data_IF_653808634535
#
_entry.id   IF_653808634535
#
_cell.length_a   1.000
_cell.length_b   1.000
_cell.length_c   1.000
_cell.angle_alpha   90.00
_cell.angle_beta   90.00
_cell.angle_gamma   90.00
#
_symmetry.space_group_name_H-M   'P 1'
#
loop_
_entity.id
_entity.type
_entity.pdbx_description
1 polymer ?
#
# COMPACT_ATOMS: atom_id res chain seq x y z
N UNK A 1 -21.18 -6.80 39.41
CA UNK A 1 -21.70 -7.88 38.95
C UNK A 1 -22.10 -8.95 39.83
N UNK A 2 -23.02 -9.85 39.99
CA UNK A 2 -23.87 -10.67 41.07
C UNK A 2 -23.62 -11.87 40.45
N UNK A 3 -24.17 -12.83 41.34
CA UNK A 3 -23.17 -14.57 40.96
C UNK A 3 -24.65 -15.12 40.15
N UNK A 4 -25.68 -14.47 40.14
CA UNK A 4 -26.56 -14.92 38.99
C UNK A 4 -25.98 -14.96 37.60
N UNK A 5 -25.48 -13.60 37.41
CA UNK A 5 -25.06 -13.02 35.88
C UNK A 5 -24.44 -14.20 35.84
N UNK A 6 -22.69 -14.46 36.23
CA UNK A 6 -21.46 -15.31 36.15
C UNK A 6 -22.26 -16.81 36.21
N UNK A 7 -23.11 -17.27 36.98
CA UNK A 7 -23.26 -18.22 37.01
C UNK A 7 -24.23 -18.76 35.52
N UNK A 8 -25.03 -17.58 34.76
CA UNK A 8 -25.33 -18.18 33.61
C UNK A 8 -24.43 -17.99 32.68
N UNK A 9 -23.20 -17.14 32.69
CA UNK A 9 -22.00 -16.90 31.74
C UNK A 9 -21.00 -17.80 31.66
N UNK A 10 -20.91 -18.62 32.54
CA UNK A 10 -19.83 -19.49 33.05
C UNK A 10 -19.25 -20.26 31.68
N UNK A 11 -19.96 -20.87 31.03
CA UNK A 11 -19.79 -21.67 29.84
C UNK A 11 -19.05 -20.49 28.32
N UNK A 12 -20.26 -19.30 28.26
CA UNK A 12 -19.25 -18.50 27.58
C UNK A 12 -17.89 -17.79 27.91
N UNK A 13 -17.84 -17.50 29.17
CA UNK A 13 -16.39 -17.40 30.09
C UNK A 13 -15.42 -17.77 29.26
N UNK A 14 -15.62 -19.22 29.23
CA UNK A 14 -14.35 -20.45 29.61
C UNK A 14 -14.22 -20.59 28.09
N UNK A 15 -15.25 -20.79 27.21
CA UNK A 15 -15.19 -20.62 26.18
C UNK A 15 -14.54 -19.44 25.23
N UNK A 16 -14.39 -17.77 25.99
CA UNK A 16 -14.04 -17.20 25.72
C UNK A 16 -14.58 -16.10 24.78
N UNK A 17 -15.97 -16.46 24.67
CA UNK A 17 -16.97 -15.99 23.78
C UNK A 17 -17.81 -14.66 24.61
N UNK A 18 -17.27 -13.79 25.28
CA UNK A 18 -17.02 -12.98 26.73
C UNK A 18 -16.70 -11.36 25.70
N UNK A 19 -17.10 -10.60 26.12
CA UNK A 19 -16.52 -9.46 25.47
C UNK A 19 -14.80 -8.93 26.82
N UNK A 20 -14.16 -8.54 26.36
CA UNK A 20 -12.84 -8.10 27.32
C UNK A 20 -13.62 -6.88 29.12
N UNK A 21 -14.71 -6.28 28.58
CA UNK A 21 -15.05 -5.22 29.47
C UNK A 21 -15.66 -6.40 30.76
N UNK A 22 -16.44 -7.78 30.06
CA UNK A 22 -17.99 -8.53 30.68
C UNK A 22 -16.30 -9.12 31.75
N UNK A 23 -15.50 -9.86 30.59
CA UNK A 23 -14.63 -10.79 30.93
C UNK A 23 -13.49 -10.01 32.68
N UNK A 24 -13.59 -8.75 32.54
CA UNK A 24 -12.82 -7.68 33.17
C UNK A 24 -13.82 -8.19 34.63
N UNK A 25 -15.11 -7.46 34.24
CA UNK A 25 -16.24 -7.99 35.56
C UNK A 25 -16.37 -9.01 36.03
N UNK A 26 -16.14 -10.40 35.05
CA UNK A 26 -16.10 -11.47 35.77
C UNK A 26 -14.74 -11.91 36.96
N UNK A 27 -14.02 -11.48 36.46
CA UNK A 27 -12.35 -12.11 36.64
C UNK A 27 -12.35 -11.15 38.11
N UNK A 28 -12.61 -9.80 38.36
CA UNK A 28 -13.20 -8.98 39.42
C UNK A 28 -14.42 -9.83 40.36
N UNK A 29 -15.48 -10.29 39.66
CA UNK A 29 -16.15 -11.03 40.85
C UNK A 29 -15.66 -12.24 41.26
N UNK A 30 -15.29 -12.63 40.71
CA UNK A 30 -14.52 -14.10 40.88
C UNK A 30 -13.18 -14.03 42.23
N UNK A 31 -12.54 -12.85 42.43
CA UNK A 31 -11.51 -12.51 43.17
C UNK A 31 -12.43 -12.14 44.62
N UNK A 32 -13.40 -11.58 44.69
CA UNK A 32 -14.33 -11.39 45.24
C UNK A 32 -15.53 -12.38 46.32
N UNK A 33 -15.70 -13.44 45.33
CA UNK A 33 -16.64 -14.10 45.78
C UNK A 33 -16.42 -16.01 45.59
N UNK A 34 -16.19 -16.65 46.73
CA UNK A 34 -15.67 -17.24 46.75
C UNK A 34 -16.61 -19.13 46.43
N UNK A 35 -17.59 -18.28 46.23
CA UNK A 35 -19.07 -19.33 45.34
C UNK A 35 -18.87 -19.40 44.15
N UNK A 36 -18.55 -18.37 43.24
CA UNK A 36 -18.46 -18.45 42.20
C UNK A 36 -17.27 -18.99 41.68
N UNK A 37 -15.94 -18.74 42.21
CA UNK A 37 -15.11 -19.01 42.03
C UNK A 37 -14.66 -20.82 42.32
N UNK A 38 -15.43 -21.27 43.24
CA UNK A 38 -14.89 -22.66 43.15
C UNK A 38 -16.13 -23.45 41.95
N UNK A 39 -17.21 -22.77 41.83
CA UNK A 39 -18.11 -23.42 40.72
C UNK A 39 -17.17 -22.95 39.18
N UNK A 40 -16.35 -21.78 39.12
CA UNK A 40 -15.89 -21.82 37.64
C UNK A 40 -14.81 -22.83 37.51
N UNK A 41 -13.86 -23.48 38.97
CA UNK A 41 -13.15 -24.36 39.04
C UNK A 41 -13.35 -25.75 39.14
N UNK A 42 -14.70 -25.86 39.18
CA UNK A 42 -15.47 -27.15 39.11
C UNK A 42 -15.94 -27.11 37.66
N UNK A 43 -16.84 -26.29 37.32
CA UNK A 43 -16.68 -26.29 35.79
C UNK A 43 -15.46 -26.37 34.63
N UNK A 44 -14.32 -25.58 35.16
CA UNK A 44 -13.30 -26.31 33.80
C UNK A 44 -12.86 -27.03 34.52
N UNK A 45 -12.35 -28.18 35.46
CA UNK A 45 -11.69 -29.25 35.75
C UNK A 45 -12.82 -30.72 34.89
N UNK A 46 -14.30 -30.06 34.79
CA UNK A 46 -15.15 -31.38 33.89
C UNK A 46 -15.06 -30.63 32.22
N UNK A 47 -15.03 -29.51 31.73
CA UNK A 47 -14.14 -29.38 30.79
C UNK A 47 -13.14 -29.78 30.08
N UNK A 48 -12.15 -29.85 30.65
CA UNK A 48 -11.12 -30.08 30.37
C UNK A 48 -10.27 -31.39 30.56
N UNK A 49 -11.30 -32.66 31.19
CA UNK A 49 -11.74 -34.17 30.93
C UNK A 49 -12.23 -34.67 29.67
N UNK A 50 -12.72 -33.30 29.24
CA UNK A 50 -14.30 -33.67 27.95
C UNK A 50 -13.30 -32.98 26.55
N UNK A 51 -11.84 -32.29 26.76
CA UNK A 51 -11.84 -31.23 25.44
C UNK A 51 -10.12 -32.40 25.47
N UNK A 52 -9.66 -33.13 26.12
CA UNK A 52 -8.89 -34.05 25.69
C UNK A 52 -9.72 -35.17 24.75
N UNK A 53 -9.38 -34.96 22.99
CA UNK A 53 -9.88 -36.07 21.95
C UNK A 53 -8.78 -36.97 22.30
N UNK A 54 -9.06 -38.07 22.09
CA UNK A 54 -8.21 -39.33 22.24
C UNK A 54 -7.61 -38.79 21.11
N UNK A 55 -6.06 -39.12 21.13
CA UNK A 55 -5.59 -38.66 20.12
C UNK A 55 -5.42 -39.76 18.72
N UNK A 56 -6.36 -39.71 18.77
CA UNK A 56 -6.80 -40.31 16.90
C UNK A 56 -5.39 -39.97 16.20
N UNK A 57 -4.93 -40.69 16.41
CA UNK A 57 -3.87 -40.81 14.70
C UNK A 57 -4.76 -40.44 13.61
N UNK A 58 -4.45 -39.10 13.47
CA UNK A 58 -4.89 -39.08 11.50
C UNK A 58 -4.54 -39.51 10.35
N UNK A 59 -5.65 -40.22 9.90
CA UNK A 59 -5.62 -41.07 8.86
C UNK A 59 -4.29 -40.62 7.73
N UNK A 60 -3.63 -41.76 7.36
CA UNK A 60 -2.12 -41.59 6.33
C UNK A 60 -2.69 -40.10 5.50
N UNK A 61 -3.73 -40.26 4.88
CA UNK A 61 -4.25 -39.47 3.72
C UNK A 61 -5.05 -38.49 3.78
N UNK A 62 -5.27 -37.97 5.44
CA UNK A 62 -6.13 -37.04 5.68
C UNK A 62 -5.33 -35.53 4.85
N UNK A 63 -3.81 -35.55 5.22
CA UNK A 63 -3.46 -34.34 4.17
C UNK A 63 -3.49 -33.99 2.97
N UNK A 64 -2.77 -35.33 2.44
CA UNK A 64 -3.53 -35.51 0.85
C UNK A 64 -4.62 -34.83 0.68
N UNK A 65 -5.51 -35.61 1.18
CA UNK A 65 -7.40 -35.23 1.28
C UNK A 65 -7.06 -33.38 1.14
N UNK A 66 -6.80 -33.04 2.28
CA UNK A 66 -7.34 -32.11 2.48
C UNK A 66 -6.39 -31.13 1.78
N UNK A 67 -5.49 -30.94 1.30
CA UNK A 67 -4.56 -29.69 -0.13
C UNK A 67 -5.32 -30.11 -1.37
N UNK A 68 -5.89 -31.35 -1.74
CA UNK A 68 -6.46 -31.76 -2.77
C UNK A 68 -7.99 -30.83 -2.89
N UNK A 69 -8.53 -30.78 -2.03
CA UNK A 69 -9.57 -30.20 -1.14
C UNK A 69 -9.35 -28.57 -1.33
N UNK A 70 -8.68 -28.18 -0.82
CA UNK A 70 -8.30 -26.28 -0.73
C UNK A 70 -8.15 -26.23 -1.93
N UNK A 71 -7.31 -27.05 -3.01
CA UNK A 71 -6.68 -26.54 -4.18
C UNK A 71 -7.74 -26.75 -5.34
N UNK A 72 -9.38 -27.41 -5.28
CA UNK A 72 -10.27 -27.48 -5.66
C UNK A 72 -11.05 -25.86 -5.58
N UNK A 73 -11.29 -25.71 -4.00
CA UNK A 73 -11.78 -24.67 -3.83
C UNK A 73 -11.40 -23.31 -4.61
N UNK A 74 -9.86 -23.22 -3.97
CA UNK A 74 -8.92 -22.32 -4.62
C UNK A 74 -9.52 -22.09 -6.49
N UNK A 75 -9.50 -23.34 -7.11
CA UNK A 75 -9.63 -23.12 -8.57
C UNK A 75 -10.82 -22.49 -8.68
N UNK A 76 -12.18 -23.40 -8.44
CA UNK A 76 -13.32 -22.73 -8.62
C UNK A 76 -13.77 -21.42 -8.41
N UNK A 77 -12.85 -21.13 -7.29
CA UNK A 77 -13.09 -19.22 -7.27
C UNK A 77 -12.15 -18.45 -8.14
N UNK A 78 -10.96 -19.07 -8.56
CA UNK A 78 -9.88 -18.52 -9.57
C UNK A 78 -10.43 -18.17 -11.20
N UNK A 79 -11.74 -19.27 -11.48
CA UNK A 79 -12.12 -19.17 -12.69
C UNK A 79 -12.76 -17.70 -13.38
N UNK A 80 -13.18 -16.59 -13.02
CA UNK A 80 -12.87 -15.33 -13.53
C UNK A 80 -11.65 -14.45 -13.25
N UNK A 81 -11.53 -14.95 -11.81
CA UNK A 81 -9.90 -13.95 -11.51
C UNK A 81 -9.12 -13.86 -12.58
N UNK A 82 -8.54 -14.78 -13.23
CA UNK A 82 -7.12 -14.90 -14.12
C UNK A 82 -7.57 -14.03 -15.31
N UNK A 83 -8.62 -13.62 -15.86
CA UNK A 83 -8.97 -12.89 -17.07
C UNK A 83 -8.44 -11.25 -16.79
N UNK A 84 -9.30 -10.91 -15.75
CA UNK A 84 -9.69 -9.86 -15.36
C UNK A 84 -7.85 -9.25 -14.49
N UNK A 85 -7.37 -9.79 -13.91
CA UNK A 85 -5.78 -10.05 -13.40
C UNK A 85 -5.26 -9.28 -14.88
N UNK A 86 -4.62 -10.01 -16.10
CA UNK A 86 -4.45 -10.25 -16.73
C UNK A 86 -4.57 -8.52 -17.53
N UNK A 87 -6.16 -8.67 -18.11
CA UNK A 87 -6.15 -7.38 -18.50
C UNK A 87 -6.30 -6.20 -17.67
N UNK A 88 -6.99 -5.93 -16.52
CA UNK A 88 -6.22 -4.95 -15.75
C UNK A 88 -4.83 -4.82 -15.69
N UNK A 89 -4.06 -5.44 -15.79
CA UNK A 89 -2.50 -5.59 -15.85
C UNK A 89 -2.10 -4.77 -16.91
N UNK A 90 -2.58 -4.90 -17.96
CA UNK A 90 -2.29 -4.37 -19.62
C UNK A 90 -3.29 -3.23 -19.66
N UNK A 91 -3.79 -2.98 -19.03
CA UNK A 91 -5.35 -1.53 -18.93
C UNK A 91 -4.43 -0.10 -18.28
N UNK A 92 -4.15 -0.24 -17.33
CA UNK A 92 -3.14 0.80 -16.94
C UNK A 92 -2.25 1.43 -17.34
N UNK A 93 -1.15 0.81 -18.09
CA UNK A 93 -0.18 1.36 -18.66
C UNK A 93 -0.82 1.85 -20.24
N UNK A 94 -1.73 1.11 -20.93
CA UNK A 94 -2.16 1.36 -22.32
C UNK A 94 -3.04 2.77 -21.86
N UNK A 95 -3.94 3.62 -20.19
CA UNK A 95 -4.34 4.40 -19.99
C UNK A 95 -3.55 5.25 -20.14
N UNK A 96 -2.76 5.14 -19.30
CA UNK A 96 -1.31 6.50 -19.22
C UNK A 96 -0.89 6.67 -20.98
N UNK A 97 -0.87 5.60 -21.63
CA UNK A 97 0.08 5.77 -22.74
C UNK A 97 -1.39 6.36 -24.05
N UNK A 98 -2.47 6.23 -23.73
CA UNK A 98 -3.55 7.28 -24.44
C UNK A 98 -3.50 8.58 -24.26
N UNK A 99 -3.42 8.87 -22.63
CA UNK A 99 -3.56 10.15 -22.11
C UNK A 99 -2.65 10.84 -22.47
N UNK A 100 -0.79 10.68 -22.20
CA UNK A 100 -0.15 11.22 -23.26
C UNK A 100 -0.20 11.23 -24.52
N UNK A 101 -0.46 10.43 -25.28
CA UNK A 101 -0.87 10.56 -26.69
C UNK A 101 -1.82 11.87 -27.08
N UNK A 102 -3.05 11.41 -26.41
CA UNK A 102 -4.20 12.42 -25.94
C UNK A 102 -3.53 13.95 -25.56
N UNK A 103 -2.91 14.27 -24.77
CA UNK A 103 -2.21 15.42 -23.93
C UNK A 103 -1.42 15.97 -25.04
N UNK A 104 -0.55 15.39 -26.08
CA UNK A 104 0.47 15.49 -27.10
C UNK A 104 -0.55 16.28 -28.18
N UNK A 105 -1.49 15.38 -28.65
CA UNK A 105 -2.21 16.21 -29.80
C UNK A 105 -3.20 17.15 -29.55
N UNK A 106 -3.80 17.17 -28.08
CA UNK A 106 -4.38 18.08 -27.93
C UNK A 106 -3.89 19.53 -27.20
N UNK A 107 -2.12 19.37 -26.98
CA UNK A 107 -1.44 20.36 -26.87
C UNK A 107 -0.87 20.98 -28.26
N UNK A 108 -0.77 19.94 -29.46
CA UNK A 108 -0.46 20.25 -30.94
C UNK A 108 -1.83 21.04 -31.57
N UNK A 109 -2.77 20.87 -31.29
CA UNK A 109 -4.24 21.34 -31.59
C UNK A 109 -4.24 22.67 -30.88
N UNK A 110 -4.04 22.74 -29.75
CA UNK A 110 -4.07 24.37 -29.14
C UNK A 110 -2.73 24.99 -29.50
N UNK A 111 -1.49 24.53 -29.46
CA UNK A 111 -0.41 24.66 -29.82
C UNK A 111 -0.76 25.81 -31.35
N UNK A 112 -1.07 24.89 -32.25
CA UNK A 112 -0.63 25.02 -33.42
C UNK A 112 -2.14 26.96 -33.75
N UNK A 113 -2.89 26.66 -32.78
CA UNK A 113 -3.92 28.11 -32.89
C UNK A 113 -3.52 29.29 -31.54
N UNK A 114 -2.14 28.85 -31.05
CA UNK A 114 -1.25 29.74 -30.56
C UNK A 114 -0.35 29.90 -30.49
N UNK A 115 0.53 29.33 -30.78
CA UNK A 115 1.77 29.12 -31.46
C UNK A 115 1.94 29.43 -32.87
N UNK A 116 1.43 30.94 -33.05
CA UNK A 116 2.44 31.45 -34.02
C UNK A 116 3.54 31.48 -33.55
N UNK A 117 4.39 29.95 -34.21
CA UNK A 117 6.00 29.94 -34.14
C UNK A 117 6.80 30.62 -35.11
N UNK A 118 6.25 31.81 -35.95
CA UNK A 118 7.12 33.06 -36.28
C UNK A 118 7.37 33.96 -35.26
N UNK A 119 6.75 34.41 -33.98
CA UNK A 119 7.24 34.86 -32.84
C UNK A 119 8.38 34.48 -32.13
N UNK A 120 8.85 33.13 -32.09
CA UNK A 120 9.80 32.07 -31.46
C UNK A 120 10.86 32.02 -32.02
N UNK A 121 10.89 32.71 -33.35
CA UNK A 121 12.02 32.36 -34.33
C UNK A 121 12.75 33.58 -34.75
N UNK A 122 12.36 34.86 -34.40
CA UNK A 122 12.82 36.19 -34.67
C UNK A 122 13.70 36.66 -33.81
N UNK A 123 13.69 36.18 -32.26
CA UNK A 123 14.05 36.59 -31.31
C UNK A 123 15.28 35.15 -30.74
N UNK A 124 15.89 34.33 -31.74
CA UNK A 124 17.36 34.06 -31.66
C UNK A 124 17.90 34.00 -32.77
N UNK A 125 17.57 35.27 -33.32
CA UNK A 125 18.89 36.16 -34.43
C UNK A 125 19.77 37.30 -34.00
N UNK A 126 20.17 37.41 -32.43
CA UNK A 126 20.82 38.38 -32.35
C UNK A 126 22.13 37.31 -32.09
N UNK A 127 23.17 37.12 -32.18
CA UNK A 127 24.16 36.73 -31.64
C UNK A 127 24.90 37.02 -30.37
N UNK A 128 24.17 37.09 -29.73
CA UNK A 128 24.43 37.09 -28.06
C UNK A 128 25.85 36.90 -27.84
N UNK A 129 26.60 38.17 -27.62
CA UNK A 129 27.99 38.13 -26.87
C UNK A 129 29.24 37.94 -27.09
N UNK A 130 29.67 38.89 -28.31
CA UNK A 130 30.71 38.95 -28.53
C UNK A 130 31.75 40.36 -28.83
N UNK A 131 30.14 41.39 -29.17
CA UNK A 131 30.12 42.56 -29.26
C UNK A 131 30.72 43.70 -27.77
N UNK A 132 31.00 42.99 -26.58
CA UNK A 132 31.40 43.49 -25.27
C UNK A 132 32.38 43.98 -25.29
N UNK A 133 33.76 43.14 -26.20
CA UNK A 133 34.99 43.15 -26.08
C UNK A 133 35.61 44.13 -27.75
N UNK A 134 34.74 44.67 -28.21
CA UNK A 134 34.83 46.25 -29.09
C UNK A 134 34.66 47.20 -28.34
N UNK A 135 34.46 47.50 -27.25
CA UNK A 135 34.58 48.54 -26.37
C UNK A 135 35.19 48.42 -25.26
N UNK A 136 36.66 48.34 -25.32
CA UNK A 136 37.67 47.85 -24.00
C UNK A 136 37.42 49.68 -24.01
N UNK A 137 37.92 49.81 -22.66
CA UNK A 137 38.03 51.35 -22.48
C UNK A 137 40.03 51.96 -22.47
N UNK A 138 40.12 52.15 -22.99
CA UNK A 138 41.63 52.75 -23.00
C UNK A 138 42.32 53.06 -21.90
N UNK A 139 43.84 52.24 -22.22
CA UNK A 139 44.62 51.73 -20.70
C UNK A 139 44.02 50.61 -20.30
N UNK A 140 42.74 49.51 -20.60
CA UNK A 140 42.90 48.42 -19.88
C UNK A 140 43.97 47.45 -20.77
N UNK A 141 43.73 46.11 -19.76
CA UNK A 141 45.07 44.82 -20.04
C UNK A 141 45.23 44.43 -21.55
N UNK A 142 43.82 44.29 -21.68
CA UNK A 142 43.44 43.92 -23.60
C UNK A 142 43.98 44.86 -24.68
N UNK A 143 43.95 46.58 -24.33
CA UNK A 143 44.24 47.01 -25.28
C UNK A 143 45.77 47.41 -24.93
N UNK A 144 46.30 47.13 -24.06
CA UNK A 144 48.03 46.84 -24.21
C UNK A 144 48.40 45.44 -24.80
N UNK A 145 47.71 44.83 -25.01
CA UNK A 145 48.13 43.25 -25.82
C UNK A 145 47.63 43.65 -26.96
N UNK A 146 46.78 44.02 -27.33
CA UNK A 146 46.29 44.26 -29.06
C UNK A 146 47.21 45.29 -29.54
N UNK A 147 47.71 46.26 -28.79
CA UNK A 147 49.10 47.31 -29.66
C UNK A 147 50.16 46.75 -29.23
N UNK A 148 50.70 45.64 -28.04
CA UNK A 148 51.74 45.31 -28.36
C UNK A 148 52.39 44.16 -29.80
N UNK A 149 50.88 43.61 -29.91
CA UNK A 149 50.95 42.27 -31.58
C UNK A 149 51.17 43.50 -32.90
N UNK A 150 50.17 44.53 -32.72
CA UNK A 150 49.96 45.14 -33.92
C UNK A 150 51.49 46.00 -34.41
N UNK A 151 52.25 46.06 -33.32
CA UNK A 151 53.66 46.95 -33.58
C UNK A 151 55.00 45.78 -33.85
N UNK A 152 54.15 44.76 -34.62
CA UNK A 152 54.95 43.44 -34.80
C UNK A 152 55.17 42.69 -36.34
#
# INVERSE_FOLDING_TARGET
MNCKHVENKIIDYLEANVSDRERTQIEEHLRGCKKCAVIVKEFSSLWDYTTSPPSSELSPYFWSRLRAKISEYEREKVFPAGIYDNVLRFLKPAAYALLFIFGIMFGFKLGGSYLDVRMFRQEIEEPIYIEIFDNLPEGSIGDVYLNYYNER
#
